data_IF_038771846694
#
_entry.id   IF_038771846694
#
_cell.length_a   1.000
_cell.length_b   1.000
_cell.length_c   1.000
_cell.angle_alpha   90.00
_cell.angle_beta   90.00
_cell.angle_gamma   90.00
#
_symmetry.space_group_name_H-M   'P 1'
#
loop_
_entity.id
_entity.type
_entity.pdbx_description
1 polymer ?
#
# COMPACT_ATOMS: atom_id res chain seq x y z
N UNK A 1 29.55 22.14 41.89
CA UNK A 1 29.30 23.58 40.99
C UNK A 1 30.60 23.23 39.76
N UNK A 2 30.22 22.93 38.58
CA UNK A 2 30.97 23.97 37.16
C UNK A 2 30.32 23.52 36.20
N UNK A 3 30.00 25.06 35.21
CA UNK A 3 28.97 25.31 34.80
C UNK A 3 29.67 24.60 33.41
N UNK A 4 29.09 24.28 32.31
CA UNK A 4 29.62 24.19 31.01
C UNK A 4 28.67 25.21 29.78
N UNK A 5 29.00 26.59 29.47
CA UNK A 5 28.29 27.07 28.53
C UNK A 5 28.31 26.70 26.84
N UNK A 6 26.94 26.11 26.10
CA UNK A 6 26.87 25.63 25.29
C UNK A 6 25.40 25.17 24.54
N UNK A 7 25.12 26.42 24.20
CA UNK A 7 23.81 25.97 23.26
C UNK A 7 23.82 24.78 22.04
N UNK A 8 23.10 24.08 22.21
CA UNK A 8 23.29 22.79 21.62
C UNK A 8 21.47 22.65 21.50
N UNK A 9 20.69 22.74 20.57
CA UNK A 9 19.47 22.23 20.16
C UNK A 9 19.51 20.97 20.38
N UNK A 10 19.43 20.10 20.95
CA UNK A 10 19.26 18.74 21.46
C UNK A 10 17.79 18.53 20.42
N UNK A 11 17.67 18.91 19.03
CA UNK A 11 16.63 18.40 18.15
C UNK A 11 16.41 17.19 18.27
N UNK A 12 15.12 17.39 18.80
CA UNK A 12 14.29 15.87 19.01
C UNK A 12 14.03 15.41 17.48
N UNK A 13 14.65 14.02 18.25
CA UNK A 13 15.03 12.84 17.14
C UNK A 13 13.36 12.83 16.41
N UNK A 14 12.78 13.38 15.07
CA UNK A 14 11.80 13.02 14.64
C UNK A 14 11.35 11.88 14.68
N UNK A 15 10.43 11.61 15.29
CA UNK A 15 9.90 10.00 14.52
C UNK A 15 9.87 9.83 13.31
N UNK A 16 10.85 8.98 13.00
CA UNK A 16 10.99 8.57 11.51
C UNK A 16 9.65 8.18 10.82
N UNK A 17 9.01 8.90 10.27
CA UNK A 17 7.86 8.82 9.93
C UNK A 17 7.09 7.72 9.40
N UNK A 18 6.53 6.49 10.06
CA UNK A 18 6.44 4.85 9.49
C UNK A 18 5.94 5.68 8.71
N UNK A 19 5.62 5.79 6.93
CA UNK A 19 4.66 6.05 6.14
C UNK A 19 3.99 5.06 5.91
N UNK A 20 2.82 5.35 6.48
CA UNK A 20 1.55 4.78 5.91
C UNK A 20 1.35 4.70 4.93
N UNK A 21 2.24 4.02 3.90
CA UNK A 21 1.77 4.44 2.29
C UNK A 21 0.03 3.45 1.61
N UNK A 22 -0.34 4.72 0.92
CA UNK A 22 -1.83 4.24 0.60
C UNK A 22 -1.21 3.62 -0.32
N UNK A 23 -2.18 2.35 -0.59
CA UNK A 23 -2.04 1.73 -1.83
C UNK A 23 -3.87 1.62 -2.82
N UNK A 24 -3.94 1.95 -3.78
CA UNK A 24 -5.09 2.05 -4.23
C UNK A 24 -5.41 0.42 -4.87
N UNK A 25 -7.08 -0.02 -4.37
CA UNK A 25 -7.02 -1.28 -4.51
C UNK A 25 -7.98 -0.94 -5.20
N UNK A 26 -8.44 -2.51 -6.13
CA UNK A 26 -9.54 -1.86 -6.98
C UNK A 26 -10.28 -3.32 -6.32
N UNK A 27 -11.58 -3.21 -5.82
CA UNK A 27 -12.23 -4.60 -5.74
C UNK A 27 -13.32 -5.10 -6.91
N UNK A 28 -13.54 -6.10 -7.50
CA UNK A 28 -14.36 -6.30 -8.39
C UNK A 28 -15.36 -7.27 -7.45
N UNK A 29 -16.47 -7.14 -7.79
CA UNK A 29 -17.80 -8.31 -7.34
C UNK A 29 -17.95 -8.86 -8.33
N UNK A 30 -17.78 -10.36 -8.02
CA UNK A 30 -18.57 -12.14 -9.00
C UNK A 30 -19.56 -12.74 -8.43
N UNK A 31 -19.61 -13.45 -9.00
CA UNK A 31 -21.08 -14.27 -8.97
C UNK A 31 -20.47 -15.42 -7.50
N UNK A 32 -19.47 -15.95 -7.35
CA UNK A 32 -18.46 -16.86 -6.77
C UNK A 32 -17.79 -15.85 -5.88
N UNK A 33 -18.02 -14.28 -5.34
CA UNK A 33 -17.19 -13.75 -4.62
C UNK A 33 -16.56 -12.63 -4.71
N UNK A 34 -15.75 -11.86 -4.22
CA UNK A 34 -14.89 -10.78 -4.51
C UNK A 34 -13.24 -10.99 -4.70
N UNK A 35 -12.94 -10.03 -5.39
CA UNK A 35 -11.87 -10.03 -6.38
C UNK A 35 -10.94 -9.08 -5.62
N UNK A 36 -9.05 -8.87 -5.53
CA UNK A 36 -9.36 -7.71 -4.94
C UNK A 36 -7.79 -7.33 -5.65
N UNK A 37 -7.01 -6.63 -5.67
CA UNK A 37 -5.57 -6.23 -6.17
C UNK A 37 -5.26 -4.75 -6.45
N UNK A 38 -4.18 -4.77 -6.02
CA UNK A 38 -3.76 -3.03 -5.98
C UNK A 38 -3.19 -2.92 -7.31
N UNK A 39 -3.47 -1.24 -7.75
CA UNK A 39 -3.02 -0.95 -9.14
C UNK A 39 -2.07 0.03 -8.51
N UNK A 40 -0.49 0.02 -9.64
CA UNK A 40 0.68 0.53 -9.39
C UNK A 40 2.12 -0.38 -8.68
N UNK A 41 1.30 -1.39 -7.86
CA UNK A 41 2.49 -2.48 -7.72
C UNK A 41 2.86 -3.37 -8.92
N UNK A 42 4.40 -3.57 -9.11
CA UNK A 42 4.58 -4.89 -10.17
C UNK A 42 4.60 -5.91 -9.41
N UNK A 43 4.18 -6.98 -9.80
CA UNK A 43 3.66 -8.61 -9.27
C UNK A 43 2.05 -8.59 -9.44
N UNK A 44 2.30 -10.41 -8.74
CA UNK A 44 0.86 -10.93 -9.03
C UNK A 44 0.52 -10.59 -7.35
N UNK A 45 -0.36 -9.34 -7.08
CA UNK A 45 -0.57 -9.56 -6.02
C UNK A 45 -2.62 -9.44 -5.87
N UNK A 46 -2.64 -10.10 -5.44
CA UNK A 46 -4.33 -10.73 -5.15
C UNK A 46 -4.92 -11.29 -4.26
N UNK A 47 -6.13 -10.74 -3.58
CA UNK A 47 -6.74 -11.10 -2.85
C UNK A 47 -8.85 -11.61 -3.04
N UNK A 48 -8.70 -12.71 -2.26
CA UNK A 48 -9.72 -12.91 -3.00
C UNK A 48 -10.72 -13.70 -1.63
N UNK A 49 -11.84 -13.19 -1.56
CA UNK A 49 -12.87 -13.84 -0.13
C UNK A 49 -14.70 -14.02 -0.82
N UNK A 50 -15.35 -14.25 0.05
CA UNK A 50 -17.23 -14.33 -0.41
C UNK A 50 -17.28 -13.28 0.26
N UNK A 51 -16.66 -12.21 0.87
CA UNK A 51 -17.09 -10.72 1.23
C UNK A 51 -16.15 -9.60 0.26
N UNK A 52 -16.72 -8.66 0.41
CA UNK A 52 -15.24 -7.31 0.50
C UNK A 52 -14.80 -7.11 1.32
N UNK A 53 -14.86 -7.41 2.57
CA UNK A 53 -14.00 -6.99 4.15
C UNK A 53 -13.09 -8.55 4.24
N UNK A 54 -13.52 -9.24 3.28
CA UNK A 54 -11.98 -10.42 3.65
C UNK A 54 -11.54 -10.32 2.22
N UNK A 55 -11.87 -9.80 1.07
CA UNK A 55 -10.93 -9.81 -0.29
C UNK A 55 -9.96 -8.50 0.36
N UNK A 56 -10.33 -7.75 0.92
CA UNK A 56 -9.53 -6.49 1.34
C UNK A 56 -8.92 -6.88 2.11
N UNK A 57 -8.87 -7.38 3.38
CA UNK A 57 -8.07 -7.92 3.94
C UNK A 57 -6.99 -9.01 3.18
N UNK A 58 -7.47 -10.18 2.63
CA UNK A 58 -6.38 -10.72 2.13
C UNK A 58 -5.38 -10.00 0.81
N UNK A 59 -5.67 -8.97 -0.07
CA UNK A 59 -5.08 -8.63 -0.64
C UNK A 59 -4.05 -7.15 0.43
N UNK A 60 -4.57 -7.22 1.39
CA UNK A 60 -3.80 -6.45 2.67
C UNK A 60 -2.98 -7.29 3.30
N UNK A 61 -2.61 -8.56 3.21
CA UNK A 61 -2.21 -9.36 3.68
C UNK A 61 -0.71 -9.87 2.74
N UNK A 62 -1.29 -9.93 1.23
CA UNK A 62 -0.29 -10.28 0.00
C UNK A 62 0.22 -9.05 0.29
N UNK A 63 0.12 -7.71 0.21
CA UNK A 63 0.80 -6.65 0.02
C UNK A 63 1.97 -6.71 1.09
N UNK A 64 1.64 -7.22 2.34
CA UNK A 64 2.46 -6.96 3.21
C UNK A 64 3.31 -8.16 3.15
N UNK A 65 2.81 -9.48 2.24
CA UNK A 65 4.18 -10.79 2.66
C UNK A 65 4.89 -10.70 1.16
N UNK A 66 4.52 -9.16 0.22
CA UNK A 66 5.05 -9.16 -0.70
C UNK A 66 6.42 -7.73 -0.13
N UNK A 67 6.10 -7.14 0.44
CA UNK A 67 7.28 -6.44 1.18
C UNK A 67 8.32 -7.27 2.09
N UNK A 68 7.59 -8.09 2.84
CA UNK A 68 8.39 -9.17 3.63
C UNK A 68 9.46 -9.94 2.24
N UNK A 69 9.18 -10.31 1.28
CA UNK A 69 9.78 -10.86 0.69
C UNK A 69 11.01 -10.47 -0.42
N UNK A 70 10.43 -9.36 -0.87
CA UNK A 70 10.98 -8.61 -1.78
C UNK A 70 11.56 -7.03 -0.99
N UNK A 71 11.37 -6.86 -0.23
CA UNK A 71 11.73 -5.57 0.67
C UNK A 71 11.03 -4.43 0.48
N UNK A 72 10.79 -3.38 1.49
CA UNK A 72 10.49 -2.32 1.05
C UNK A 72 10.61 -1.02 0.27
N UNK A 73 11.95 -1.50 -0.46
CA UNK A 73 12.51 -0.59 -1.84
C UNK A 73 10.86 -0.71 -3.22
N UNK A 74 10.87 -2.10 -2.79
CA UNK A 74 10.03 -2.17 -4.68
C UNK A 74 8.74 -1.50 -4.58
N UNK A 75 8.38 -0.90 -3.17
CA UNK A 75 6.99 0.01 -2.80
C UNK A 75 7.72 1.44 -2.64
N UNK A 76 8.68 2.11 -2.34
CA UNK A 76 9.32 3.09 -2.29
C UNK A 76 9.47 3.65 -4.10
N UNK A 77 9.41 3.14 -4.72
CA UNK A 77 9.69 3.75 -6.19
C UNK A 77 8.01 3.91 -6.61
N UNK A 78 7.28 3.16 -6.29
CA UNK A 78 5.28 2.75 -6.95
C UNK A 78 4.91 4.36 -6.59
N UNK A 79 4.73 5.03 -8.08
CA UNK A 79 4.20 6.29 -8.34
C UNK A 79 2.92 6.32 -7.54
N UNK A 80 2.15 7.31 -7.09
CA UNK A 80 0.68 7.04 -6.92
C UNK A 80 0.35 7.38 -8.48
N UNK A 81 -0.63 6.40 -8.46
CA UNK A 81 -1.15 6.13 -9.44
C UNK A 81 -2.92 6.76 -9.42
N UNK A 82 -2.69 7.81 -10.52
CA UNK A 82 -4.39 8.01 -10.79
C UNK A 82 -5.23 7.09 -11.51
N UNK A 83 -6.17 6.78 -11.15
CA UNK A 83 -7.09 5.34 -11.35
C UNK A 83 -8.25 5.79 -11.93
N UNK A 84 -8.45 5.74 -13.43
CA UNK A 84 -10.15 6.01 -13.90
C UNK A 84 -10.60 4.66 -14.00
N UNK A 85 -12.40 4.92 -13.79
CA UNK A 85 -12.86 3.06 -14.09
C UNK A 85 -13.44 3.91 -15.65
N UNK A 86 -13.91 3.33 -16.49
CA UNK A 86 -14.86 3.91 -18.07
C UNK A 86 -15.37 2.70 -18.63
N UNK A 87 -16.59 2.67 -18.51
CA UNK A 87 -17.12 1.50 -19.53
C UNK A 87 -17.07 2.09 -21.31
N UNK A 88 -16.73 1.42 -21.64
CA UNK A 88 -16.25 1.36 -23.50
C UNK A 88 -17.24 0.12 -23.83
N UNK A 89 -18.03 0.61 -24.96
CA UNK A 89 -18.47 -0.23 -26.08
C UNK A 89 -17.50 -0.83 -26.70
N UNK A 90 -17.42 -1.98 -27.09
CA UNK A 90 -16.66 -2.35 -28.43
C UNK A 90 -16.99 -3.00 -29.24
N UNK A 91 -17.32 -3.26 -30.27
CA UNK A 91 -18.00 -4.30 -31.10
C UNK A 91 -17.07 -5.78 -31.06
N UNK A 92 -17.93 -6.50 -31.08
CA UNK A 92 -17.47 -7.78 -30.91
C UNK A 92 -18.22 -8.60 -31.71
#
# INVERSE_FOLDING_TARGET
MRTIPGSGEWGILEPKEESMKQFKIVIEKHSDGYVAYPIGIIGAIVGQGDTYEEALSNVKSAIACYVEIFGKEMLEDTPSVEVFIAEAGVAV
#
